data_IF_766756922176
#
_entry.id   IF_766756922176
#
_cell.length_a   1.000
_cell.length_b   1.000
_cell.length_c   1.000
_cell.angle_alpha   90.00
_cell.angle_beta   90.00
_cell.angle_gamma   90.00
#
_symmetry.space_group_name_H-M   'P 1'
#
loop_
_entity.id
_entity.type
_entity.pdbx_description
1 polymer ?
#
# COMPACT_ATOMS: atom_id res chain seq x y z
N UNK A 1 80.60 -16.43 -34.93
CA UNK A 1 79.17 -16.39 -35.72
C UNK A 1 78.45 -17.47 -35.06
N UNK A 2 77.28 -17.71 -34.88
CA UNK A 2 76.52 -17.30 -36.08
C UNK A 2 75.16 -17.35 -35.34
N UNK A 3 74.47 -16.71 -35.27
CA UNK A 3 72.74 -16.78 -34.50
C UNK A 3 71.62 -17.59 -34.68
N UNK A 4 71.08 -18.23 -33.60
CA UNK A 4 70.56 -19.49 -33.79
C UNK A 4 68.81 -18.37 -32.98
N UNK A 5 68.07 -18.86 -34.83
CA UNK A 5 66.66 -17.74 -34.14
C UNK A 5 65.63 -19.24 -34.29
N UNK A 6 64.80 -19.45 -33.00
CA UNK A 6 63.28 -20.08 -32.84
C UNK A 6 62.59 -18.84 -33.10
N UNK A 7 61.65 -18.64 -34.40
CA UNK A 7 60.37 -18.03 -34.68
C UNK A 7 59.60 -19.15 -34.54
N UNK A 8 58.36 -17.96 -33.15
CA UNK A 8 56.73 -18.90 -33.06
C UNK A 8 56.47 -18.96 -34.27
N UNK A 9 55.49 -20.19 -34.60
CA UNK A 9 54.88 -20.04 -35.87
C UNK A 9 53.53 -18.94 -35.38
N UNK A 10 52.95 -18.22 -35.73
CA UNK A 10 51.69 -17.30 -35.47
C UNK A 10 50.92 -17.95 -36.85
N UNK A 11 49.24 -18.32 -36.26
CA UNK A 11 48.87 -18.97 -37.30
C UNK A 11 47.82 -17.31 -37.55
N UNK A 12 47.70 -16.48 -39.10
CA UNK A 12 46.97 -15.54 -39.65
C UNK A 12 45.45 -16.54 -39.42
N UNK A 13 44.71 -15.90 -38.81
CA UNK A 13 43.24 -15.66 -39.45
C UNK A 13 43.15 -14.22 -40.19
N UNK A 14 42.76 -14.39 -41.39
CA UNK A 14 42.01 -13.08 -42.31
C UNK A 14 40.81 -12.75 -41.03
N UNK A 15 40.75 -11.24 -40.46
CA UNK A 15 39.83 -10.42 -40.63
C UNK A 15 38.77 -10.29 -41.58
N UNK A 16 37.80 -10.83 -41.85
CA UNK A 16 36.47 -9.82 -43.06
C UNK A 16 36.24 -8.96 -41.75
N UNK A 17 36.24 -7.69 -42.17
CA UNK A 17 35.45 -6.37 -42.02
C UNK A 17 34.47 -6.53 -42.55
N UNK A 18 33.08 -6.37 -41.84
CA UNK A 18 31.87 -5.98 -42.20
C UNK A 18 31.89 -4.42 -41.80
N UNK A 19 31.52 -3.70 -43.24
CA UNK A 19 30.79 -2.52 -42.77
C UNK A 19 29.58 -2.25 -42.83
N UNK A 20 29.42 -1.92 -41.04
CA UNK A 20 28.04 -1.68 -40.97
C UNK A 20 27.46 -0.02 -40.35
N UNK A 21 26.55 0.11 -41.04
CA UNK A 21 25.85 1.84 -41.42
C UNK A 21 26.04 2.25 -40.21
N UNK A 22 26.74 3.26 -39.80
CA UNK A 22 26.64 4.09 -38.02
C UNK A 22 25.49 4.73 -37.90
N UNK A 23 24.50 4.16 -38.05
CA UNK A 23 23.22 4.38 -36.91
C UNK A 23 23.61 5.05 -35.12
N UNK A 24 23.73 5.84 -35.35
CA UNK A 24 23.96 6.52 -33.58
C UNK A 24 22.72 5.75 -33.19
N UNK A 25 23.00 4.86 -32.65
CA UNK A 25 21.93 3.85 -31.41
C UNK A 25 22.39 4.62 -30.08
N UNK A 26 21.26 6.09 -29.58
CA UNK A 26 21.21 6.24 -28.30
C UNK A 26 21.28 5.09 -27.59
N UNK A 27 22.11 4.44 -26.82
CA UNK A 27 22.54 3.70 -26.00
C UNK A 27 21.41 3.96 -24.62
N UNK A 28 20.00 3.10 -24.62
CA UNK A 28 19.43 3.56 -23.59
C UNK A 28 19.77 3.94 -22.23
N UNK A 29 19.07 5.36 -21.71
CA UNK A 29 20.25 5.66 -20.78
C UNK A 29 19.72 4.21 -19.48
N UNK A 30 21.02 4.22 -18.31
CA UNK A 30 20.43 2.79 -17.47
C UNK A 30 19.31 3.53 -16.88
N UNK A 31 18.14 2.69 -17.02
CA UNK A 31 16.92 2.64 -15.86
C UNK A 31 17.10 2.89 -14.22
N UNK A 32 17.59 4.35 -13.86
CA UNK A 32 17.37 4.26 -12.44
C UNK A 32 16.19 3.18 -11.92
N UNK A 33 17.30 2.39 -11.11
CA UNK A 33 15.73 1.86 -10.54
C UNK A 33 15.23 2.35 -9.52
N UNK A 34 13.90 2.09 -9.86
CA UNK A 34 12.53 3.01 -9.23
C UNK A 34 13.06 2.76 -7.95
N UNK A 35 13.10 3.85 -7.02
CA UNK A 35 12.91 3.49 -5.80
C UNK A 35 11.58 2.77 -5.25
N UNK A 36 12.22 1.51 -4.38
CA UNK A 36 11.32 0.85 -4.15
C UNK A 36 9.27 1.31 -3.75
N UNK A 37 8.76 0.94 -4.12
CA UNK A 37 7.36 1.77 -3.99
C UNK A 37 6.80 1.15 -2.52
N UNK A 38 5.60 1.93 -1.86
CA UNK A 38 4.97 1.51 -1.39
C UNK A 38 3.95 0.92 -1.62
N UNK A 39 3.21 0.15 -0.41
CA UNK A 39 2.10 -0.77 -1.00
C UNK A 39 0.47 -0.35 0.20
N UNK A 40 -0.34 -0.09 0.04
CA UNK A 40 -1.21 0.20 0.83
C UNK A 40 -2.89 -1.01 0.58
N UNK A 41 -3.35 -1.04 1.90
CA UNK A 41 -4.18 -2.02 2.12
C UNK A 41 -5.47 -1.20 2.66
N UNK A 42 -6.71 -1.56 2.59
CA UNK A 42 -7.88 -1.32 3.26
C UNK A 42 -8.01 -2.49 4.49
N UNK A 43 -8.23 -2.08 5.58
CA UNK A 43 -8.25 -2.91 6.99
C UNK A 43 -9.83 -2.27 7.58
N UNK A 44 -10.44 -3.06 8.34
CA UNK A 44 -11.75 -2.21 9.09
C UNK A 44 -11.86 -4.00 9.73
N UNK A 45 -12.75 -3.26 11.31
CA UNK A 45 -13.11 -4.24 12.23
C UNK A 45 -14.49 -3.39 12.64
N UNK A 46 -15.91 -4.06 12.41
CA UNK A 46 -17.28 -3.25 12.63
C UNK A 46 -17.65 -3.68 14.07
N UNK A 47 -18.08 -2.93 14.57
CA UNK A 47 -18.75 -2.46 16.26
C UNK A 47 -18.46 -4.01 16.84
N UNK A 48 -19.12 -5.06 16.03
CA UNK A 48 -19.09 -6.56 16.52
C UNK A 48 -17.72 -7.44 16.24
N UNK A 49 -16.47 -6.36 15.92
CA UNK A 49 -15.54 -7.28 15.17
C UNK A 49 -15.48 -8.15 14.48
N UNK A 50 -16.77 -7.69 13.46
CA UNK A 50 -16.05 -8.74 11.71
C UNK A 50 -15.07 -7.83 11.05
N UNK A 51 -14.53 -8.13 10.64
CA UNK A 51 -13.63 -7.30 9.41
C UNK A 51 -12.95 -8.16 8.39
N UNK A 52 -12.43 -7.11 7.93
CA UNK A 52 -11.04 -7.48 6.71
C UNK A 52 -9.95 -7.25 7.21
N UNK A 53 -8.99 -8.09 6.76
CA UNK A 53 -7.52 -7.64 7.19
C UNK A 53 -7.20 -7.43 8.64
N UNK A 54 -6.26 -8.17 8.88
CA UNK A 54 -4.71 -7.57 10.03
C UNK A 54 -4.14 -6.66 9.32
N UNK A 55 -3.33 -6.23 10.41
CA UNK A 55 -2.30 -5.60 10.09
C UNK A 55 -1.22 -6.26 8.68
N UNK A 56 -0.26 -5.56 7.49
CA UNK A 56 -0.01 -6.34 6.53
C UNK A 56 1.16 -7.49 7.22
N UNK A 57 1.65 -6.72 8.43
CA UNK A 57 2.89 -7.16 8.86
C UNK A 57 2.66 -8.15 10.14
N UNK A 58 1.38 -8.71 10.00
CA UNK A 58 0.50 -9.67 10.91
C UNK A 58 0.80 -11.11 9.96
N UNK A 59 1.14 -12.44 10.53
CA UNK A 59 1.29 -13.72 9.63
C UNK A 59 -0.15 -13.76 9.17
N UNK A 60 -1.56 -13.37 9.79
CA UNK A 60 -3.08 -13.62 9.30
C UNK A 60 -3.22 -12.35 8.89
N UNK A 61 -2.48 -11.63 7.94
CA UNK A 61 -2.94 -9.98 6.94
C UNK A 61 -4.47 -11.03 6.23
N UNK A 62 -4.39 -11.99 5.55
CA UNK A 62 -5.55 -12.40 4.97
C UNK A 62 -7.01 -12.76 5.58
N UNK A 63 -6.82 -12.96 6.99
CA UNK A 63 -8.05 -13.07 7.58
C UNK A 63 -8.46 -11.30 8.38
N UNK A 64 -9.60 -11.29 8.90
CA UNK A 64 -9.93 -10.06 10.04
C UNK A 64 -9.88 -10.53 11.37
N UNK A 65 -9.85 -9.68 11.80
CA UNK A 65 -10.17 -9.47 13.38
C UNK A 65 -11.65 -9.80 13.67
N UNK A 66 -11.89 -10.61 14.73
CA UNK A 66 -12.69 -11.23 15.11
C UNK A 66 -12.77 -11.19 16.70
N UNK A 67 -13.82 -10.92 17.41
CA UNK A 67 -13.77 -10.61 18.62
C UNK A 67 -12.79 -12.33 19.73
N UNK A 68 -12.44 -12.16 20.57
CA UNK A 68 -11.74 -13.09 21.17
C UNK A 68 -10.85 -14.09 20.78
N UNK A 69 -9.77 -13.76 19.56
CA UNK A 69 -8.49 -13.92 19.26
C UNK A 69 -9.03 -15.10 18.13
N UNK A 70 -10.12 -15.15 17.79
CA UNK A 70 -10.83 -16.24 16.34
C UNK A 70 -10.36 -15.61 15.10
N UNK A 71 -9.62 -15.49 14.33
CA UNK A 71 -9.07 -15.13 12.97
C UNK A 71 -9.88 -15.40 11.65
N UNK A 72 -11.00 -14.83 11.29
CA UNK A 72 -11.98 -15.69 9.94
C UNK A 72 -11.57 -14.29 8.64
N UNK A 73 -12.00 -15.32 7.97
CA UNK A 73 -12.42 -13.91 6.26
C UNK A 73 -13.30 -14.64 5.88
N UNK A 74 -13.60 -12.93 5.41
CA UNK A 74 -14.50 -12.63 5.12
C UNK A 74 -14.42 -12.70 3.13
N UNK A 75 -15.04 -13.73 2.52
CA UNK A 75 -15.14 -14.28 1.27
C UNK A 75 -15.39 -12.61 0.17
N UNK A 76 -14.12 -12.06 0.22
CA UNK A 76 -14.29 -10.62 -0.24
C UNK A 76 -12.99 -10.68 -1.21
N UNK A 77 -13.33 -9.63 -2.39
CA UNK A 77 -12.18 -9.38 -2.80
C UNK A 77 -11.79 -7.94 -2.53
N UNK A 78 -10.15 -8.05 -1.84
CA UNK A 78 -9.07 -6.86 -1.94
C UNK A 78 -8.61 -6.15 -3.41
N UNK A 79 -8.70 -4.82 -3.28
CA UNK A 79 -7.46 -4.14 -4.32
C UNK A 79 -7.01 -3.37 -3.90
N UNK A 80 -5.39 -3.70 -3.71
CA UNK A 80 -4.52 -2.66 -2.59
C UNK A 80 -4.05 -1.84 -3.72
N UNK A 81 -3.13 -0.71 -3.24
CA UNK A 81 -2.89 0.06 -4.08
C UNK A 81 -1.02 0.20 -3.83
N UNK A 82 -0.05 1.21 -4.58
CA UNK A 82 0.96 1.04 -4.41
C UNK A 82 1.14 2.45 -4.85
N UNK A 83 2.44 3.44 -4.13
CA UNK A 83 2.53 4.87 -4.28
C UNK A 83 4.16 5.14 -3.81
N UNK A 84 4.38 6.09 -4.00
CA UNK A 84 6.03 6.52 -3.97
C UNK A 84 6.15 7.69 -3.74
N UNK A 85 7.10 8.15 -3.87
CA UNK A 85 7.45 9.68 -3.34
C UNK A 85 7.07 10.43 -4.14
N UNK A 86 6.46 11.79 -3.67
CA UNK A 86 6.42 12.70 -4.35
C UNK A 86 4.54 12.90 -4.30
N UNK A 87 3.39 13.04 -5.06
CA UNK A 87 2.44 13.67 -5.07
C UNK A 87 1.37 12.22 -5.19
N UNK A 88 0.86 12.07 -3.85
CA UNK A 88 -0.05 10.53 -4.03
C UNK A 88 -1.30 10.78 -4.04
N UNK A 89 -1.78 9.54 -4.89
CA UNK A 89 -3.32 9.55 -4.79
C UNK A 89 -3.82 8.24 -5.15
N UNK A 90 -4.44 7.21 -4.48
CA UNK A 90 -4.72 6.03 -4.43
C UNK A 90 -6.09 5.61 -4.11
N UNK A 91 -6.61 4.51 -4.68
CA UNK A 91 -7.74 3.90 -3.49
C UNK A 91 -7.66 2.35 -3.27
N UNK A 92 -7.96 1.86 -2.20
CA UNK A 92 -7.70 0.67 -1.46
C UNK A 92 -9.32 0.36 -1.66
N UNK A 93 -9.56 -0.82 -1.76
CA UNK A 93 -11.12 -1.14 -1.52
C UNK A 93 -11.25 -2.97 -1.31
N UNK A 94 -12.62 -2.85 -0.89
CA UNK A 94 -13.05 -4.34 -0.82
C UNK A 94 -14.32 -4.69 -1.57
N UNK A 95 -14.45 -5.42 -2.38
CA UNK A 95 -15.45 -6.02 -2.86
C UNK A 95 -16.12 -7.41 -2.94
N UNK A 96 -17.50 -7.24 -2.77
CA UNK A 96 -17.75 -9.17 -2.83
C UNK A 96 -19.32 -9.18 -1.79
N UNK A 97 -20.25 -9.91 -2.71
CA UNK A 97 -21.62 -10.39 -1.80
C UNK A 97 -21.50 -10.39 -0.45
N UNK A 98 -20.06 -11.57 0.46
CA UNK A 98 -20.37 -12.16 1.16
C UNK A 98 -20.60 -10.63 2.53
N UNK A 99 -19.72 -9.76 1.85
CA UNK A 99 -20.15 -8.42 2.80
C UNK A 99 -21.73 -7.93 3.59
N UNK A 100 -22.19 -8.44 3.21
CA UNK A 100 -24.06 -7.91 3.09
C UNK A 100 -24.41 -9.12 4.08
N UNK A 101 -24.00 -10.18 4.22
CA UNK A 101 -24.30 -11.46 5.57
C UNK A 101 -22.96 -11.19 6.40
N UNK A 102 -22.32 -10.78 6.32
CA UNK A 102 -20.98 -10.73 7.30
C UNK A 102 -21.38 -9.61 8.41
N UNK A 103 -21.68 -8.27 7.47
CA UNK A 103 -21.73 -7.35 8.24
C UNK A 103 -23.21 -7.45 8.71
N UNK A 104 -24.25 -8.22 8.61
CA UNK A 104 -25.18 -8.72 8.82
C UNK A 104 -25.97 -8.15 10.44
N UNK A 105 -26.71 -7.14 10.75
CA UNK A 105 -26.86 -6.36 12.01
C UNK A 105 -26.02 -5.41 12.67
N UNK A 106 -24.76 -5.57 11.98
CA UNK A 106 -24.08 -4.31 12.66
C UNK A 106 -24.30 -2.73 12.14
N UNK A 107 -23.85 -2.35 13.24
CA UNK A 107 -24.09 -0.89 13.19
C UNK A 107 -23.29 0.43 13.38
N UNK A 108 -22.30 0.23 12.59
CA UNK A 108 -20.87 0.62 12.61
C UNK A 108 -19.49 0.06 12.56
N UNK A 109 -18.57 0.92 12.91
CA UNK A 109 -17.27 0.44 12.84
C UNK A 109 -16.71 0.78 14.11
N UNK A 110 -15.69 -0.45 15.04
CA UNK A 110 -14.69 0.52 15.68
C UNK A 110 -13.31 0.86 15.21
N UNK A 111 -13.09 0.14 13.61
CA UNK A 111 -12.09 0.47 12.65
C UNK A 111 -11.94 0.55 11.78
N UNK A 112 -11.80 1.60 11.24
CA UNK A 112 -11.68 1.44 9.38
C UNK A 112 -9.87 2.37 9.60
N UNK A 113 -9.53 1.34 8.79
CA UNK A 113 -7.86 2.39 8.30
C UNK A 113 -7.27 1.80 7.02
N UNK A 114 -6.26 2.72 6.71
CA UNK A 114 -5.55 2.28 5.44
C UNK A 114 -4.16 2.12 5.95
N UNK A 115 -3.98 0.66 6.10
CA UNK A 115 -2.42 0.32 6.60
C UNK A 115 -1.57 0.06 6.08
N UNK A 116 -0.21 0.88 5.89
CA UNK A 116 0.58 0.79 4.59
C UNK A 116 1.95 -0.27 4.98
N UNK A 117 2.96 -0.26 4.29
CA UNK A 117 4.38 -0.90 4.43
C UNK A 117 5.22 0.10 4.26
N UNK A 118 5.05 1.99 4.80
CA UNK A 118 5.78 2.72 4.67
C UNK A 118 5.78 2.72 6.26
N UNK A 119 7.49 2.92 6.70
CA UNK A 119 7.68 2.75 8.01
C UNK A 119 7.17 3.64 8.88
N UNK A 120 7.11 3.83 9.99
CA UNK A 120 6.54 4.44 11.12
C UNK A 120 7.44 5.90 11.29
N UNK A 121 8.65 5.62 11.32
CA UNK A 121 9.46 6.45 11.31
C UNK A 121 9.57 7.53 10.73
N UNK A 122 8.96 7.46 9.29
CA UNK A 122 8.68 8.18 7.63
C UNK A 122 7.18 8.74 8.18
N UNK A 123 6.44 8.34 8.84
CA UNK A 123 5.14 9.19 9.10
C UNK A 123 5.23 10.83 8.69
N UNK A 124 5.97 11.33 9.52
CA UNK A 124 5.95 12.66 9.27
C UNK A 124 5.95 13.31 7.78
N UNK A 125 7.20 12.60 6.98
CA UNK A 125 7.08 12.71 6.22
C UNK A 125 5.89 12.70 4.75
N UNK A 126 4.84 11.95 4.95
CA UNK A 126 3.67 11.40 4.61
C UNK A 126 2.48 12.62 4.99
N UNK A 127 2.54 13.48 4.31
CA UNK A 127 1.40 14.88 4.35
C UNK A 127 0.19 14.45 3.54
N UNK A 128 -1.00 13.39 4.14
CA UNK A 128 -2.38 13.30 3.73
C UNK A 128 -3.18 14.65 3.92
N UNK A 129 -3.74 15.09 2.94
CA UNK A 129 -4.63 15.90 3.01
C UNK A 129 -5.74 15.86 2.85
N UNK A 130 -6.19 14.64 2.14
CA UNK A 130 -7.34 14.01 2.28
C UNK A 130 -7.74 12.47 1.82
N UNK A 131 -8.48 11.96 2.69
CA UNK A 131 -9.26 10.69 2.78
C UNK A 131 -10.55 10.29 2.75
N UNK A 132 -11.67 9.58 1.42
CA UNK A 132 -12.62 10.02 1.25
C UNK A 132 -13.32 8.39 1.26
N UNK A 133 -13.66 7.95 2.41
CA UNK A 133 -15.06 6.68 2.74
C UNK A 133 -15.71 6.72 1.52
N UNK A 134 -16.04 5.65 0.56
CA UNK A 134 -17.16 5.37 0.22
C UNK A 134 -17.43 4.23 0.33
N UNK A 135 -19.09 4.01 0.68
CA UNK A 135 -19.60 2.61 1.22
C UNK A 135 -20.76 2.35 -0.09
N UNK A 136 -20.16 1.12 -1.09
CA UNK A 136 -21.52 1.03 -2.13
C UNK A 136 -21.58 2.12 -3.51
N UNK A 137 -20.15 2.06 -3.41
CA UNK A 137 -19.97 3.50 -4.86
C UNK A 137 -20.35 5.11 -4.13
N UNK A 138 -21.18 5.09 -2.81
CA UNK A 138 -21.04 6.44 -2.53
C UNK A 138 -20.45 7.17 -1.67
N UNK A 139 -20.39 8.35 -1.53
CA UNK A 139 -19.42 8.60 -0.38
C UNK A 139 -20.01 9.20 0.73
N UNK A 140 -19.41 8.82 1.26
CA UNK A 140 -19.92 8.96 3.20
C UNK A 140 -19.46 9.59 3.74
N UNK A 141 -17.93 9.36 3.76
CA UNK A 141 -17.27 10.58 4.91
C UNK A 141 -16.07 11.28 3.57
N UNK A 142 -15.69 12.44 4.09
CA UNK A 142 -14.39 13.40 3.03
C UNK A 142 -13.87 13.26 4.93
N UNK A 143 -12.33 13.28 4.72
CA UNK A 143 -12.06 13.36 5.76
C UNK A 143 -10.68 14.52 5.42
N UNK A 144 -11.03 15.84 6.21
CA UNK A 144 -9.45 16.52 5.73
C UNK A 144 -8.88 16.20 6.54
N UNK A 145 -7.07 16.20 6.51
CA UNK A 145 -5.77 15.88 7.22
C UNK A 145 -6.15 14.51 8.10
N UNK A 146 -6.28 13.39 7.66
CA UNK A 146 -6.55 12.29 8.74
C UNK A 146 -5.11 12.17 9.68
N UNK A 147 -5.71 11.72 10.95
CA UNK A 147 -4.66 11.19 11.96
C UNK A 147 -4.05 10.05 11.15
N UNK A 148 -2.64 10.30 11.44
CA UNK A 148 -1.73 9.01 10.96
C UNK A 148 -0.84 8.51 11.77
N UNK A 149 -0.91 7.29 12.51
CA UNK A 149 -0.43 6.73 13.22
C UNK A 149 0.68 6.13 12.65
N UNK A 150 1.89 5.41 13.74
CA UNK A 150 1.42 5.08 14.79
C UNK A 150 1.76 6.60 15.91
N UNK A 151 1.23 6.23 16.92
CA UNK A 151 1.19 7.31 17.41
C UNK A 151 3.12 7.64 18.25
N UNK A 152 3.06 9.18 18.84
CA UNK A 152 4.73 9.34 19.35
C UNK A 152 5.07 8.27 20.06
N UNK A 153 6.44 7.75 19.96
CA UNK A 153 7.00 7.35 20.94
C UNK A 153 7.28 5.58 20.15
N UNK A 154 6.01 5.47 19.44
CA UNK A 154 6.08 4.13 18.33
C UNK A 154 6.73 3.96 17.22
N UNK A 155 7.07 4.77 16.77
CA UNK A 155 7.50 5.03 15.09
C UNK A 155 8.60 3.61 14.52
N UNK A 156 9.52 3.81 15.52
CA UNK A 156 10.50 2.75 15.27
C UNK A 156 10.04 0.94 15.54
N UNK A 157 9.13 0.87 15.31
CA UNK A 157 8.69 -0.70 15.57
C UNK A 157 7.34 -0.83 14.95
N UNK A 158 6.59 0.38 14.43
CA UNK A 158 5.51 0.23 13.49
C UNK A 158 5.40 0.90 12.23
N UNK A 159 4.37 0.48 11.57
CA UNK A 159 4.12 1.19 10.33
C UNK A 159 3.08 2.54 10.18
N UNK A 160 3.09 3.26 9.17
CA UNK A 160 2.44 4.60 8.98
C UNK A 160 0.94 3.89 8.67
N UNK A 161 -0.02 4.51 9.10
CA UNK A 161 -1.50 4.06 8.96
C UNK A 161 -2.04 5.54 8.53
N UNK A 162 -2.98 5.19 7.75
CA UNK A 162 -4.27 6.29 7.75
C UNK A 162 -5.57 5.82 8.58
N UNK A 163 -6.08 6.83 9.58
CA UNK A 163 -7.06 6.42 10.24
C UNK A 163 -8.19 7.31 9.80
N UNK A 164 -9.27 6.33 9.21
CA UNK A 164 -10.64 6.64 9.06
C UNK A 164 -11.48 6.85 9.68
N UNK A 165 -11.68 5.83 10.63
CA UNK A 165 -12.66 5.38 12.09
C UNK A 165 -11.53 5.18 12.77
N UNK A 166 -11.49 5.28 14.09
CA UNK A 166 -10.94 4.58 15.53
C UNK A 166 -11.57 5.25 16.79
N UNK A 167 -12.35 4.06 17.50
CA UNK A 167 -12.92 4.19 18.68
C UNK A 167 -12.00 4.41 19.75
N UNK A 168 -10.63 4.38 19.58
CA UNK A 168 -9.41 3.86 20.75
C UNK A 168 -8.64 5.13 20.19
N UNK A 169 -8.36 5.83 19.32
CA UNK A 169 -7.45 6.81 19.17
C UNK A 169 -8.33 8.15 19.05
N UNK A 170 -8.21 8.91 20.37
CA UNK A 170 -8.91 10.36 20.35
C UNK A 170 -8.70 11.27 19.37
N UNK A 171 -7.20 11.10 18.31
CA UNK A 171 -7.13 11.85 17.77
C UNK A 171 -7.64 12.11 16.22
N UNK A 172 -8.43 10.49 16.30
CA UNK A 172 -8.79 9.88 15.02
C UNK A 172 -10.53 10.19 15.25
N UNK A 173 -10.88 9.92 16.51
CA UNK A 173 -12.33 10.39 16.78
C UNK A 173 -12.72 11.48 16.24
N UNK A 174 -11.52 12.54 16.59
CA UNK A 174 -11.91 13.68 16.94
C UNK A 174 -11.11 14.59 14.99
N UNK A 175 -11.19 13.31 13.99
CA UNK A 175 -11.55 13.88 12.48
C UNK A 175 -12.91 12.91 12.02
N UNK A 176 -13.19 11.73 12.97
CA UNK A 176 -14.53 11.39 12.50
C UNK A 176 -15.11 10.57 13.56
N UNK A 177 -16.10 11.06 13.88
CA UNK A 177 -16.39 10.24 15.16
C UNK A 177 -17.17 8.70 14.56
N UNK A 178 -16.68 7.72 14.95
CA UNK A 178 -17.02 6.21 14.58
C UNK A 178 -18.82 6.23 15.14
N UNK A 179 -19.24 7.02 16.26
CA UNK A 179 -21.00 6.94 16.25
C UNK A 179 -21.95 7.54 15.00
N UNK A 180 -20.84 8.27 14.09
CA UNK A 180 -21.62 8.92 13.39
C UNK A 180 -21.71 7.94 12.01
N UNK A 181 -20.92 6.90 12.07
CA UNK A 181 -21.55 6.15 10.87
C UNK A 181 -21.95 4.65 11.44
N UNK A 182 -22.89 4.95 11.15
CA UNK A 182 -23.99 3.84 11.25
C UNK A 182 -23.95 2.36 10.07
N UNK A 183 -23.77 3.30 8.74
CA UNK A 183 -23.80 2.91 7.44
C UNK A 183 -22.75 1.54 7.34
N UNK A 184 -23.03 0.20 6.75
CA UNK A 184 -21.67 -0.89 6.76
C UNK A 184 -22.14 -0.99 5.05
N UNK A 185 -20.74 -1.56 4.49
CA UNK A 185 -21.37 -2.14 3.23
C UNK A 185 -21.59 -3.36 2.98
N UNK A 186 -22.84 -3.46 1.43
CA UNK A 186 -23.16 -4.60 1.63
C UNK A 186 -22.96 -5.71 0.08
N UNK A 187 -21.73 -4.16 -0.32
CA UNK A 187 -21.31 -4.74 -1.55
C UNK A 187 -19.97 -4.44 -1.91
N UNK A 188 -19.36 -3.45 -1.55
CA UNK A 188 -17.90 -2.52 -1.55
C UNK A 188 -17.63 -1.79 -0.66
N UNK A 189 -16.38 -1.74 -0.05
CA UNK A 189 -16.14 -0.39 0.93
C UNK A 189 -14.94 0.25 0.05
N UNK A 190 -14.65 0.95 0.06
CA UNK A 190 -12.94 1.93 -0.81
C UNK A 190 -12.98 3.09 -0.10
N UNK A 191 -11.42 3.46 0.32
CA UNK A 191 -10.91 4.53 0.71
C UNK A 191 -9.73 5.40 0.08
N UNK A 192 -10.13 6.04 -0.69
CA UNK A 192 -9.53 7.02 -1.46
C UNK A 192 -8.72 8.12 -1.04
N UNK A 193 -7.30 7.78 -0.90
CA UNK A 193 -6.33 8.91 -0.53
C UNK A 193 -5.93 9.60 -1.04
N UNK A 194 -5.62 11.10 -0.90
CA UNK A 194 -4.94 12.21 -1.33
C UNK A 194 -3.63 12.95 -0.45
N UNK A 195 -2.74 12.71 -0.99
CA UNK A 195 -1.31 13.82 -0.21
C UNK A 195 -0.26 13.57 -0.99
N UNK A 196 1.03 14.12 -0.21
CA UNK A 196 2.56 14.31 -0.69
C UNK A 196 3.34 13.43 0.79
N UNK A 197 3.90 12.41 -0.39
CA UNK A 197 5.24 12.13 0.42
C UNK A 197 6.53 12.58 -0.31
N UNK A 198 7.32 13.02 0.82
CA UNK A 198 8.41 13.55 0.94
C UNK A 198 9.42 12.79 0.52
#
# INVERSE_FOLDING_TARGET
>A
MRFSKTSKRVLSLAMTAAVAASSVAVAPAPKKAEAAGYKAYLCFASKTYKGVRSNHNDGNFKLGVHNGNTKKKISVKCSDASFKKGKVSFTVSVTGAALKNALKGDKGFNTIYVDTNLPGTNKKKFKVSKAVLKIDGKAVKTISNPYLTPDAGKEKSEFTQIMIVNTWNPNAEKKYKASSLTKVPTKSMAVTVTGTLK
#
